data_IF_848471330579
#
_entry.id   IF_848471330579
#
_cell.length_a   1.000
_cell.length_b   1.000
_cell.length_c   1.000
_cell.angle_alpha   90.00
_cell.angle_beta   90.00
_cell.angle_gamma   90.00
#
_symmetry.space_group_name_H-M   'P 1'
#
loop_
_entity.id
_entity.type
_entity.pdbx_description
1 polymer ?
#
# COMPACT_ATOMS: atom_id res chain seq x y z
N UNK A 1 -10.66 -22.19 -28.40
CA UNK A 1 -8.98 -21.92 -28.86
C UNK A 1 -8.49 -20.92 -27.78
N UNK A 2 -8.90 -19.90 -27.07
CA UNK A 2 -7.99 -19.05 -26.23
C UNK A 2 -7.82 -19.58 -25.33
N UNK A 3 -9.11 -20.38 -24.47
CA UNK A 3 -8.51 -21.29 -23.02
C UNK A 3 -7.59 -21.91 -23.10
N UNK A 4 -7.70 -22.87 -24.29
CA UNK A 4 -6.76 -23.94 -24.21
C UNK A 4 -5.10 -23.33 -25.01
N UNK A 5 -5.24 -22.22 -25.78
CA UNK A 5 -3.79 -21.62 -25.53
C UNK A 5 -3.16 -21.41 -24.37
N UNK A 6 -4.08 -20.90 -22.69
CA UNK A 6 -3.78 -20.50 -21.75
C UNK A 6 -3.37 -22.00 -21.11
N UNK A 7 -3.93 -23.14 -20.86
CA UNK A 7 -3.97 -24.13 -20.51
C UNK A 7 -2.46 -24.62 -21.34
N UNK A 8 -2.19 -24.47 -22.62
CA UNK A 8 -1.18 -24.95 -22.97
C UNK A 8 0.20 -24.27 -22.46
N UNK A 9 0.01 -22.93 -22.40
CA UNK A 9 0.97 -22.29 -21.64
C UNK A 9 1.04 -22.97 -20.22
N UNK A 10 0.52 -22.64 -19.68
CA UNK A 10 0.43 -23.00 -17.96
C UNK A 10 1.44 -24.66 -17.60
N UNK A 11 0.26 -25.23 -18.87
CA UNK A 11 1.00 -27.08 -18.63
C UNK A 11 2.48 -27.39 -19.13
N UNK A 12 3.15 -26.18 -20.24
CA UNK A 12 4.53 -26.29 -20.72
C UNK A 12 5.62 -25.61 -19.03
N UNK A 13 4.80 -24.83 -18.68
CA UNK A 13 5.58 -23.84 -17.79
C UNK A 13 5.70 -24.15 -16.35
N UNK A 14 4.38 -24.84 -15.85
CA UNK A 14 4.01 -24.85 -14.45
C UNK A 14 3.43 -23.59 -14.18
N UNK A 15 2.67 -23.48 -12.68
CA UNK A 15 2.33 -22.14 -12.29
C UNK A 15 3.00 -21.11 -12.07
N UNK A 16 1.94 -20.19 -12.52
CA UNK A 16 2.85 -18.89 -13.03
C UNK A 16 1.44 -17.83 -12.31
N UNK A 17 2.35 -16.66 -12.02
CA UNK A 17 1.60 -15.36 -11.76
C UNK A 17 0.87 -14.70 -12.46
N UNK A 18 -0.05 -14.06 -12.29
CA UNK A 18 -1.05 -13.20 -13.45
C UNK A 18 -0.37 -12.56 -14.32
N UNK A 19 1.06 -11.46 -13.57
CA UNK A 19 1.55 -11.26 -14.78
C UNK A 19 2.57 -11.86 -15.47
N UNK A 20 3.03 -13.28 -15.26
CA UNK A 20 4.27 -13.99 -15.82
C UNK A 20 2.95 -14.46 -16.90
N UNK A 21 1.76 -15.01 -16.71
CA UNK A 21 0.59 -15.92 -17.73
C UNK A 21 0.79 -14.62 -18.60
N UNK A 22 0.10 -13.05 -18.89
CA UNK A 22 -0.06 -12.20 -19.22
C UNK A 22 0.99 -11.84 -19.95
N UNK A 23 2.22 -11.63 -19.83
CA UNK A 23 3.63 -11.63 -20.63
C UNK A 23 3.43 -12.17 -21.88
N UNK A 24 2.78 -13.79 -21.56
CA UNK A 24 3.03 -14.86 -22.36
C UNK A 24 2.01 -15.09 -23.29
N UNK A 25 0.96 -14.97 -22.61
CA UNK A 25 -0.03 -14.93 -23.66
C UNK A 25 -0.33 -13.86 -24.85
N UNK A 26 -0.06 -12.26 -24.02
CA UNK A 26 0.33 -10.92 -24.88
C UNK A 26 -1.39 -10.66 -25.01
N UNK A 27 -2.56 -11.16 -23.96
CA UNK A 27 -3.79 -10.59 -24.02
C UNK A 27 -3.87 -9.42 -23.07
N UNK A 28 -4.89 -8.69 -22.76
CA UNK A 28 -5.39 -8.04 -22.13
C UNK A 28 -5.51 -8.94 -20.58
N UNK A 29 -5.34 -8.04 -19.47
CA UNK A 29 -5.32 -8.39 -18.42
C UNK A 29 -6.94 -8.79 -18.04
N UNK A 30 -8.22 -7.84 -18.36
CA UNK A 30 -9.41 -8.26 -17.52
C UNK A 30 -9.94 -9.44 -18.55
N UNK A 31 -9.66 -9.61 -19.96
CA UNK A 31 -10.27 -10.60 -20.79
C UNK A 31 -9.55 -11.94 -20.61
N UNK A 32 -8.15 -11.96 -19.93
CA UNK A 32 -7.59 -13.06 -19.64
C UNK A 32 -7.75 -13.85 -18.19
N UNK A 33 -7.98 -12.57 -17.50
CA UNK A 33 -8.91 -13.09 -16.17
C UNK A 33 -10.13 -13.83 -15.95
N UNK A 34 -10.85 -13.30 -17.04
CA UNK A 34 -11.80 -13.69 -17.47
C UNK A 34 -12.17 -15.26 -17.62
N UNK A 35 -11.20 -15.57 -18.85
CA UNK A 35 -10.87 -17.09 -18.96
C UNK A 35 -10.33 -17.94 -18.26
N UNK A 36 -9.40 -17.30 -17.63
CA UNK A 36 -9.24 -18.12 -16.78
C UNK A 36 -9.89 -18.51 -15.17
N UNK A 37 -10.91 -17.71 -14.70
CA UNK A 37 -12.26 -17.87 -13.65
C UNK A 37 -12.85 -19.29 -14.95
N UNK A 38 -13.15 -18.74 -15.90
CA UNK A 38 -13.85 -19.59 -16.63
C UNK A 38 -13.83 -21.09 -16.85
N UNK A 39 -12.22 -21.27 -17.13
CA UNK A 39 -11.64 -22.69 -17.91
C UNK A 39 -11.96 -23.35 -16.57
N UNK A 40 -12.32 -24.51 -16.29
CA UNK A 40 -12.68 -25.22 -15.09
C UNK A 40 -11.28 -25.80 -14.95
N UNK A 41 -10.57 -26.61 -15.75
CA UNK A 41 -8.89 -27.17 -15.63
C UNK A 41 -7.90 -25.97 -15.20
N UNK A 42 -8.34 -24.80 -14.72
CA UNK A 42 -7.56 -23.73 -14.23
C UNK A 42 -7.66 -23.42 -12.40
N UNK A 43 -6.96 -23.29 -11.87
CA UNK A 43 -7.02 -23.44 -10.69
C UNK A 43 -5.96 -22.06 -10.02
N UNK A 44 -7.03 -21.25 -9.17
CA UNK A 44 -5.98 -20.21 -8.72
C UNK A 44 -5.88 -20.17 -7.07
N UNK A 45 -4.50 -19.85 -6.79
CA UNK A 45 -4.69 -19.16 -5.41
C UNK A 45 -4.10 -17.45 -5.04
N UNK A 46 -4.73 -17.16 -4.41
CA UNK A 46 -3.98 -15.77 -3.73
C UNK A 46 -3.16 -15.48 -2.88
N UNK A 47 -2.15 -14.98 -2.98
CA UNK A 47 -0.44 -15.13 -2.01
C UNK A 47 -1.07 -13.53 -1.36
N UNK A 48 -2.01 -12.80 -1.31
CA UNK A 48 -2.38 -11.36 -1.51
C UNK A 48 -3.07 -11.35 -0.22
N UNK A 49 -3.74 -10.36 0.89
CA UNK A 49 -4.58 -10.58 1.58
C UNK A 49 -5.73 -9.14 0.94
N UNK A 50 -7.03 -8.84 1.01
CA UNK A 50 -7.52 -7.58 0.96
C UNK A 50 -7.67 -6.86 1.85
N UNK A 51 -7.96 -5.81 1.65
CA UNK A 51 -7.91 -4.36 2.64
C UNK A 51 -8.89 -3.32 2.06
N UNK A 52 -9.22 -2.32 3.24
CA UNK A 52 -10.11 -1.40 2.42
C UNK A 52 -9.46 -0.38 2.06
N UNK A 53 -9.74 -0.03 0.66
CA UNK A 53 -9.34 1.31 0.56
C UNK A 53 -10.61 2.43 0.07
N UNK A 54 -10.39 3.25 0.35
CA UNK A 54 -11.39 4.68 0.10
C UNK A 54 -10.97 5.24 -1.38
N UNK A 55 -12.08 5.35 -2.00
CA UNK A 55 -12.22 6.20 -3.36
C UNK A 55 -13.25 7.07 -3.76
N UNK A 56 -13.29 8.19 -4.09
CA UNK A 56 -14.20 9.31 -3.97
C UNK A 56 -15.49 8.64 -5.51
N UNK A 57 -14.39 7.79 -6.22
CA UNK A 57 -15.37 7.31 -7.14
C UNK A 57 -16.26 6.30 -7.18
N UNK A 58 -16.37 5.75 -6.08
CA UNK A 58 -17.33 4.36 -5.39
C UNK A 58 -18.63 4.97 -4.43
N UNK A 59 -19.51 4.99 -4.54
CA UNK A 59 -21.03 4.54 -3.70
C UNK A 59 -20.32 4.39 -2.68
N UNK A 60 -20.77 5.30 -1.29
CA UNK A 60 -19.97 5.01 -0.36
C UNK A 60 -18.46 5.22 0.24
N UNK A 61 -17.68 5.23 -0.71
CA UNK A 61 -16.80 5.59 -0.94
C UNK A 61 -15.56 4.53 -0.34
N UNK A 62 -16.56 3.28 -0.50
CA UNK A 62 -15.34 1.82 0.19
C UNK A 62 -15.46 1.23 -1.05
N UNK A 63 -14.31 0.50 -1.30
CA UNK A 63 -13.71 -0.45 -2.06
C UNK A 63 -12.53 -1.48 -1.52
N UNK A 64 -12.49 -2.61 -1.64
CA UNK A 64 -11.19 -3.43 -1.27
C UNK A 64 -10.13 -2.92 -2.33
N UNK A 65 -9.42 -2.98 -1.83
CA UNK A 65 -8.25 -3.28 -2.33
C UNK A 65 -7.02 -4.51 -2.16
N UNK A 66 -6.42 -5.40 -3.07
CA UNK A 66 -6.04 -4.29 -4.43
C UNK A 66 -7.66 -4.67 -5.55
N UNK A 67 -7.49 -4.22 -6.34
CA UNK A 67 -8.25 -3.96 -7.69
C UNK A 67 -8.59 -5.50 -8.12
N UNK A 68 -9.43 -5.68 -8.44
CA UNK A 68 -9.34 -7.90 -9.46
C UNK A 68 -8.71 -7.64 -9.89
N UNK A 69 -8.39 -6.54 -11.13
CA UNK A 69 -7.09 -6.36 -11.94
C UNK A 69 -5.14 -6.35 -11.42
N UNK A 70 -5.54 -5.61 -10.16
CA UNK A 70 -4.13 -5.59 -9.75
C UNK A 70 -3.84 -7.26 -8.80
N UNK A 71 -4.91 -7.38 -7.81
CA UNK A 71 -5.10 -8.72 -7.40
C UNK A 71 -4.58 -9.86 -8.08
N UNK A 72 -4.69 -10.50 -9.79
CA UNK A 72 -4.61 -11.07 -10.56
C UNK A 72 -3.60 -10.84 -10.83
N UNK A 73 -2.88 -9.77 -11.29
CA UNK A 73 -1.85 -9.57 -12.07
C UNK A 73 -0.68 -9.70 -10.71
N UNK A 74 -0.61 -9.00 -9.72
CA UNK A 74 0.09 -9.06 -9.37
C UNK A 74 0.70 -10.30 -7.51
N UNK A 75 -0.82 -11.19 -7.06
CA UNK A 75 -1.26 -11.38 -5.98
C UNK A 75 -1.65 -12.94 -6.39
N UNK A 76 -2.14 -12.94 -7.45
CA UNK A 76 -2.70 -14.60 -7.87
C UNK A 76 -1.39 -15.43 -8.51
N UNK A 77 -1.82 -16.73 -8.40
CA UNK A 77 -1.03 -18.26 -8.88
C UNK A 77 -2.05 -18.77 -9.67
N UNK A 78 -1.73 -19.17 -10.65
CA UNK A 78 -2.22 -19.86 -11.81
C UNK A 78 -1.68 -20.94 -11.81
N UNK A 79 -2.55 -22.36 -12.06
CA UNK A 79 -2.19 -23.92 -12.71
C UNK A 79 -2.80 -24.35 -12.89
N UNK A 80 -2.22 -25.67 -13.46
CA UNK A 80 -4.15 -26.88 -13.82
C UNK A 80 -4.38 -27.68 -12.57
N UNK A 81 -5.49 -28.00 -12.36
CA UNK A 81 -6.05 -28.49 -11.15
C UNK A 81 -5.13 -29.87 -11.09
N UNK A 82 -4.06 -30.28 -11.33
CA UNK A 82 -3.42 -31.41 -11.04
C UNK A 82 -1.94 -30.82 -10.37
N UNK A 83 -1.92 -29.74 -10.77
CA UNK A 83 -0.63 -28.68 -10.30
C UNK A 83 -1.06 -28.51 -8.30
N UNK A 84 -1.63 -28.55 -7.88
CA UNK A 84 -2.39 -28.21 -6.37
C UNK A 84 -0.63 -28.24 -5.60
N UNK A 85 0.14 -29.06 -5.16
CA UNK A 85 1.03 -28.81 -4.69
C UNK A 85 1.98 -27.58 -4.99
N UNK A 86 1.96 -27.63 -6.27
CA UNK A 86 3.13 -26.65 -7.16
C UNK A 86 2.70 -25.28 -6.95
N UNK A 87 1.44 -25.16 -6.94
CA UNK A 87 0.47 -24.17 -7.19
C UNK A 87 0.51 -23.15 -5.47
N UNK A 88 0.27 -24.14 -4.44
CA UNK A 88 0.82 -23.49 -3.44
C UNK A 88 2.15 -22.98 -3.17
N UNK A 89 3.23 -23.80 -3.08
CA UNK A 89 4.44 -23.70 -3.07
C UNK A 89 4.89 -22.35 -3.65
N UNK A 90 4.38 -22.65 -5.59
CA UNK A 90 4.65 -21.15 -5.60
C UNK A 90 3.76 -20.24 -5.12
N UNK A 91 2.69 -20.01 -4.70
CA UNK A 91 2.16 -19.00 -3.85
C UNK A 91 2.71 -18.79 -2.55
N UNK A 92 3.09 -19.25 -1.47
CA UNK A 92 4.01 -19.55 -0.48
C UNK A 92 5.41 -19.05 -0.78
N UNK A 93 5.77 -18.72 -1.96
CA UNK A 93 7.30 -18.09 -2.73
C UNK A 93 6.30 -16.83 -2.80
N UNK A 94 5.63 -16.37 -3.11
CA UNK A 94 5.05 -14.99 -3.83
C UNK A 94 4.77 -14.25 -2.65
N UNK A 95 4.21 -14.75 -1.06
CA UNK A 95 4.11 -14.15 0.22
C UNK A 95 5.12 -14.13 0.71
N UNK A 96 6.03 -14.88 0.45
CA UNK A 96 7.48 -14.23 1.16
C UNK A 96 8.22 -12.90 0.20
N UNK A 97 7.76 -13.12 -1.09
CA UNK A 97 8.76 -11.86 -2.03
C UNK A 97 8.14 -10.92 -1.50
N UNK A 98 6.67 -10.83 -1.44
CA UNK A 98 5.94 -9.55 -0.88
C UNK A 98 6.08 -9.02 0.41
N UNK A 99 6.49 -10.16 1.36
CA UNK A 99 6.61 -9.98 2.76
C UNK A 99 7.97 -8.85 2.83
N UNK A 100 8.98 -9.56 1.72
CA UNK A 100 9.92 -8.91 1.39
C UNK A 100 10.29 -7.29 0.83
N UNK A 101 9.50 -7.38 0.06
CA UNK A 101 9.49 -6.10 -0.51
C UNK A 101 9.04 -4.89 0.40
N UNK A 102 8.02 -5.41 1.09
CA UNK A 102 7.21 -4.79 2.32
C UNK A 102 8.45 -4.36 3.49
N UNK A 103 9.05 -5.36 4.01
CA UNK A 103 10.19 -4.95 4.80
C UNK A 103 11.24 -3.98 4.61
N UNK A 104 11.61 -4.39 3.12
CA UNK A 104 12.78 -3.41 2.79
C UNK A 104 12.12 -2.17 2.44
N UNK A 105 10.80 -1.86 2.27
CA UNK A 105 10.51 -0.36 1.96
C UNK A 105 10.59 0.73 2.83
N UNK A 106 10.30 -0.22 3.75
CA UNK A 106 9.16 0.05 5.47
C UNK A 106 11.31 0.28 6.06
N UNK A 107 12.22 -0.74 5.56
CA UNK A 107 13.95 -0.09 5.83
C UNK A 107 14.11 1.31 5.17
N UNK A 108 13.94 1.41 4.08
CA UNK A 108 14.46 2.15 3.37
C UNK A 108 13.28 3.64 3.73
N UNK A 109 12.30 3.51 4.42
CA UNK A 109 11.46 4.82 4.81
C UNK A 109 11.70 5.28 6.10
N UNK A 110 12.09 4.60 7.15
CA UNK A 110 12.95 4.54 8.01
C UNK A 110 14.43 5.54 8.07
N UNK A 111 15.59 4.52 7.34
CA UNK A 111 16.53 5.25 7.00
C UNK A 111 16.44 6.63 6.26
N UNK A 112 15.66 6.90 5.19
CA UNK A 112 15.53 8.20 4.77
C UNK A 112 14.73 9.12 5.61
N UNK A 113 13.90 8.54 6.74
CA UNK A 113 13.58 9.93 7.52
C UNK A 113 14.74 10.11 8.19
N UNK A 114 15.30 9.23 9.26
CA UNK A 114 16.69 8.86 9.92
C UNK A 114 17.36 10.06 9.14
N UNK A 115 17.79 9.97 8.02
CA UNK A 115 18.92 10.90 7.29
C UNK A 115 18.42 11.87 7.11
N UNK A 116 17.19 12.43 7.10
CA UNK A 116 16.24 13.93 7.30
C UNK A 116 16.64 14.02 8.59
N UNK A 117 16.22 14.19 9.38
CA UNK A 117 16.37 14.22 10.86
C UNK A 117 17.88 14.47 11.43
N UNK A 118 18.77 13.85 10.63
CA UNK A 118 20.17 14.22 11.24
C UNK A 118 20.66 15.38 10.16
N UNK A 119 19.79 15.62 9.44
CA UNK A 119 20.25 16.85 8.80
C UNK A 119 19.92 18.18 9.18
N UNK A 120 18.70 18.45 10.07
CA UNK A 120 18.39 19.20 11.24
C UNK A 120 18.78 19.46 12.15
N UNK A 121 19.58 20.61 12.12
CA UNK A 121 20.25 21.06 13.41
C UNK A 121 18.65 21.11 14.88
N UNK A 122 17.76 21.92 14.52
CA UNK A 122 16.81 22.00 15.53
C UNK A 122 15.99 20.46 15.95
N UNK A 123 16.62 19.33 15.15
CA UNK A 123 16.31 18.09 15.31
C UNK A 123 15.90 17.40 17.16
N UNK A 124 17.41 18.01 17.59
CA UNK A 124 17.32 17.42 18.87
C UNK A 124 16.48 18.60 20.22
N UNK A 125 15.73 19.40 19.82
CA UNK A 125 15.08 20.32 20.12
C UNK A 125 13.37 19.94 20.11
N UNK A 126 13.46 19.13 19.16
CA UNK A 126 11.74 18.61 18.84
C UNK A 126 11.81 16.93 18.95
N UNK A 127 12.33 16.17 18.55
CA UNK A 127 12.47 14.85 18.65
C UNK A 127 11.09 14.34 19.51
N UNK A 128 11.23 14.69 20.60
CA UNK A 128 10.40 13.54 21.54
C UNK A 128 9.02 14.53 21.32
N UNK A 129 8.62 15.37 20.54
CA UNK A 129 7.42 16.15 19.69
C UNK A 129 6.87 15.61 18.50
N UNK A 130 7.75 14.73 17.61
CA UNK A 130 7.61 14.95 16.66
C UNK A 130 6.91 13.00 16.02
N UNK A 131 6.60 12.60 15.56
CA UNK A 131 6.62 11.07 15.01
C UNK A 131 6.36 10.91 13.75
N UNK A 132 7.14 10.01 12.97
CA UNK A 132 6.75 9.86 11.93
C UNK A 132 5.60 8.27 11.48
N UNK A 133 4.96 8.21 10.73
CA UNK A 133 4.32 7.15 10.65
C UNK A 133 4.38 6.91 9.40
N UNK A 134 4.41 5.45 9.16
CA UNK A 134 4.17 4.57 7.65
C UNK A 134 3.09 4.22 7.40
N UNK A 135 2.08 3.97 6.38
CA UNK A 135 0.96 3.65 6.18
C UNK A 135 1.00 2.99 4.81
N UNK A 136 -0.05 2.46 4.41
CA UNK A 136 -0.54 1.91 2.99
C UNK A 136 0.06 0.47 2.67
N UNK A 137 0.25 0.06 1.55
CA UNK A 137 0.74 -1.14 0.72
C UNK A 137 1.73 -1.75 2.19
N UNK A 138 2.83 -0.73 2.65
CA UNK A 138 3.82 -1.23 3.17
C UNK A 138 3.25 -2.43 5.22
N UNK A 139 2.28 -1.34 5.11
CA UNK A 139 1.52 -1.79 6.61
C UNK A 139 1.08 -2.92 6.70
N UNK A 140 -0.04 -3.03 5.43
CA UNK A 140 -0.18 -4.57 5.18
C UNK A 140 0.49 -5.42 4.54
N UNK A 141 1.82 -5.14 4.28
CA UNK A 141 3.07 -6.45 3.92
C UNK A 141 2.31 -6.96 2.55
N UNK A 142 1.53 -6.34 1.53
CA UNK A 142 1.08 -5.86 0.51
C UNK A 142 2.10 -5.10 -0.85
N UNK A 143 3.10 -4.32 -0.30
CA UNK A 143 4.38 -3.51 -1.12
C UNK A 143 4.42 -4.79 -2.39
N UNK A 144 4.64 -4.31 -3.24
CA UNK A 144 5.02 -5.04 -4.80
C UNK A 144 5.88 -3.71 -5.47
N UNK A 145 6.81 -4.94 -5.92
CA UNK A 145 7.78 -3.99 -6.97
C UNK A 145 7.25 -3.61 -8.42
N UNK A 146 6.46 -3.96 -8.94
CA UNK A 146 5.96 -3.73 -10.31
C UNK A 146 5.80 -1.85 -10.69
N UNK A 147 6.83 -1.99 -11.56
CA UNK A 147 7.19 -1.12 -12.14
C UNK A 147 5.72 0.11 -12.40
N UNK A 148 5.67 1.28 -12.16
CA UNK A 148 4.41 2.27 -12.47
C UNK A 148 5.23 3.42 -12.96
N UNK A 149 4.10 4.64 -13.90
CA UNK A 149 4.61 5.94 -13.63
C UNK A 149 4.04 6.30 -12.21
N UNK A 150 5.02 7.07 -11.98
CA UNK A 150 4.71 8.46 -10.80
C UNK A 150 4.02 9.48 -11.30
N UNK A 151 3.33 10.25 -10.18
CA UNK A 151 1.56 11.09 -11.03
C UNK A 151 2.23 11.75 -11.88
N UNK A 152 3.03 12.68 -11.20
CA UNK A 152 3.35 14.54 -10.79
C UNK A 152 4.35 14.58 -12.24
N UNK A 153 5.30 13.32 -12.38
CA UNK A 153 6.32 13.78 -13.40
C UNK A 153 6.19 12.18 -14.62
N UNK A 154 5.70 11.71 -14.23
CA UNK A 154 5.68 10.18 -15.54
C UNK A 154 6.54 9.74 -15.09
N UNK A 155 7.51 9.64 -14.44
CA UNK A 155 9.09 9.17 -14.05
C UNK A 155 8.68 7.36 -13.54
N UNK A 156 9.40 6.49 -14.29
CA UNK A 156 8.63 5.01 -13.53
C UNK A 156 9.29 4.91 -11.95
N UNK A 157 8.90 4.37 -11.21
CA UNK A 157 8.83 3.92 -10.02
C UNK A 157 9.09 2.64 -9.95
N UNK A 158 9.52 1.96 -8.57
CA UNK A 158 9.61 0.96 -8.16
C UNK A 158 8.08 0.85 -7.30
N UNK A 159 7.19 0.21 -8.00
CA UNK A 159 5.61 -0.34 -7.37
C UNK A 159 5.07 0.13 -6.08
N UNK A 160 5.20 0.19 -5.28
CA UNK A 160 4.34 0.62 -4.07
C UNK A 160 5.44 2.20 -3.88
N UNK A 161 4.44 2.55 -3.43
CA UNK A 161 5.21 4.49 -2.55
C UNK A 161 4.97 4.19 -0.88
N UNK A 162 5.35 4.82 -0.58
CA UNK A 162 6.29 5.34 0.84
C UNK A 162 5.20 6.24 1.30
N UNK A 163 3.77 5.54 2.00
CA UNK A 163 3.15 6.99 2.49
C UNK A 163 3.59 6.87 3.51
N UNK A 164 3.83 8.51 4.20
CA UNK A 164 4.69 8.70 5.42
C UNK A 164 4.06 9.70 6.17
N UNK A 165 3.23 9.87 7.35
CA UNK A 165 2.87 11.27 7.56
C UNK A 165 3.52 11.15 9.08
N UNK A 166 4.13 12.85 8.61
CA UNK A 166 4.73 13.37 10.26
C UNK A 166 3.57 14.40 11.30
N UNK A 167 3.57 13.72 12.22
CA UNK A 167 2.64 14.27 13.27
C UNK A 167 3.97 15.32 14.36
N UNK A 168 3.19 16.51 14.40
CA UNK A 168 3.90 17.17 15.26
C UNK A 168 2.87 17.43 16.57
N UNK A 169 3.78 17.81 17.64
CA UNK A 169 2.66 18.82 19.04
C UNK A 169 2.55 19.72 18.30
N UNK A 170 1.28 20.79 19.25
CA UNK A 170 1.03 21.82 18.28
C UNK A 170 1.86 22.76 19.22
N UNK A 171 2.79 23.04 20.09
CA UNK A 171 3.96 23.70 20.35
C UNK A 171 4.82 23.57 19.97
N UNK A 172 5.36 22.95 18.62
CA UNK A 172 6.36 22.53 17.59
C UNK A 172 6.59 23.66 16.96
N UNK A 173 7.27 24.28 16.89
CA UNK A 173 7.51 25.89 16.16
C UNK A 173 7.40 25.69 14.63
N UNK A 174 6.17 26.53 13.64
CA UNK A 174 6.48 26.78 12.17
C UNK A 174 7.40 26.64 11.50
N UNK A 175 8.37 27.45 11.92
CA UNK A 175 9.92 27.47 11.28
C UNK A 175 10.73 26.02 11.59
N UNK A 176 10.70 25.02 12.36
CA UNK A 176 11.02 23.92 12.78
C UNK A 176 10.60 22.99 11.88
N UNK A 177 8.98 23.38 11.99
CA UNK A 177 7.98 22.12 10.61
C UNK A 177 8.61 22.72 9.46
N UNK A 178 8.73 24.10 8.90
CA UNK A 178 9.04 24.16 7.43
C UNK A 178 10.02 23.86 7.47
N UNK A 179 11.47 23.69 8.23
CA UNK A 179 12.47 23.49 7.99
C UNK A 179 12.54 21.80 7.36
N UNK A 180 11.93 20.65 8.62
CA UNK A 180 11.69 19.37 8.14
C UNK A 180 10.98 19.07 6.98
N UNK A 181 9.61 20.22 6.50
CA UNK A 181 8.62 19.84 5.27
C UNK A 181 10.13 19.68 4.42
N UNK A 182 10.66 20.98 4.79
CA UNK A 182 11.73 20.86 3.03
C UNK A 182 13.05 19.68 3.03
N UNK A 183 13.16 19.59 3.99
CA UNK A 183 14.16 18.29 4.18
C UNK A 183 13.65 17.30 3.61
N UNK A 184 12.61 16.98 4.28
CA UNK A 184 11.66 15.31 3.07
C UNK A 184 11.37 15.79 1.75
N UNK A 185 11.07 17.12 1.24
CA UNK A 185 11.17 17.24 0.36
C UNK A 185 12.07 16.82 -0.70
N UNK A 186 13.19 17.45 -0.23
CA UNK A 186 14.37 17.04 -1.00
C UNK A 186 14.87 15.78 -0.59
N UNK A 187 14.73 14.52 0.28
CA UNK A 187 14.55 13.34 0.31
C UNK A 187 13.71 12.61 -0.87
N UNK A 188 12.61 13.00 -0.70
CA UNK A 188 11.73 12.98 -1.92
C UNK A 188 11.97 12.99 -3.27
N UNK A 189 12.17 14.07 -3.45
CA UNK A 189 13.30 14.22 -5.09
C UNK A 189 14.19 13.36 -5.16
N UNK A 190 15.47 13.41 -4.35
CA UNK A 190 16.17 12.07 -4.16
C UNK A 190 16.11 10.90 -4.68
N UNK A 191 14.89 10.86 -3.85
CA UNK A 191 14.63 8.82 -4.37
C UNK A 191 13.90 8.60 -5.51
N UNK A 192 13.34 9.86 -5.50
CA UNK A 192 12.55 9.93 -7.15
C UNK A 192 13.36 9.53 -8.27
N UNK A 193 14.40 10.22 -8.05
CA UNK A 193 15.52 10.90 -9.90
C UNK A 193 16.79 9.86 -9.51
N UNK A 194 17.31 9.31 -8.38
CA UNK A 194 18.19 8.68 -8.24
C UNK A 194 18.28 7.08 -9.03
N UNK A 195 19.59 6.64 -9.95
CA UNK A 195 19.50 5.90 -10.36
C UNK A 195 18.78 4.59 -9.26
N UNK A 196 19.74 4.44 -8.42
CA UNK A 196 19.30 3.20 -7.57
C UNK A 196 18.18 3.10 -6.79
N UNK A 197 17.67 3.58 -6.58
CA UNK A 197 16.25 3.93 -6.06
C UNK A 197 14.50 4.27 -6.88
N UNK A 198 14.82 4.83 -7.35
CA UNK A 198 13.40 5.02 -8.30
C UNK A 198 12.37 4.50 -6.92
N UNK A 199 12.09 5.45 -6.10
CA UNK A 199 11.24 5.12 -5.12
C UNK A 199 10.38 6.49 -4.68
N UNK A 200 8.88 6.30 -4.73
CA UNK A 200 8.66 7.93 -4.67
C UNK A 200 7.75 7.44 -2.74
N UNK A 201 8.15 8.97 -2.54
CA UNK A 201 7.49 9.20 -0.99
C UNK A 201 6.27 10.23 -1.23
N UNK A 202 5.41 9.66 -0.74
CA UNK A 202 4.02 10.69 -0.26
C UNK A 202 3.86 10.73 0.86
N UNK A 203 4.00 11.97 1.29
CA UNK A 203 3.44 12.57 2.77
C UNK A 203 3.10 14.17 3.15
N UNK A 204 3.23 13.55 4.12
CA UNK A 204 2.31 14.97 5.01
C UNK A 204 2.66 15.47 6.18
N UNK A 205 2.92 16.68 6.36
CA UNK A 205 2.94 17.80 7.74
C UNK A 205 1.88 18.01 8.57
N UNK A 206 1.76 17.56 9.98
CA UNK A 206 0.58 17.29 10.35
C UNK A 206 0.63 18.41 11.99
N UNK A 207 -0.18 18.73 12.80
CA UNK A 207 -0.02 18.87 14.30
C UNK A 207 -0.95 17.92 14.56
N UNK A 208 -1.35 18.05 15.91
CA UNK A 208 -1.86 17.11 16.58
C UNK A 208 -3.55 17.86 16.81
N UNK A 209 -3.95 19.22 16.36
CA UNK A 209 -4.90 19.85 16.48
C UNK A 209 -5.42 19.63 15.00
N UNK A 210 -4.75 19.46 13.69
CA UNK A 210 -5.40 19.18 12.94
C UNK A 210 -5.78 17.35 12.11
N UNK A 211 -5.13 16.56 13.18
CA UNK A 211 -5.33 15.31 13.35
C UNK A 211 -6.76 15.13 14.19
N UNK A 212 -6.61 15.57 15.40
CA UNK A 212 -7.94 15.41 16.31
C UNK A 212 -9.41 16.06 15.41
N UNK A 213 -8.92 16.76 14.26
CA UNK A 213 -10.23 17.41 13.16
C UNK A 213 -10.42 16.81 12.39
N UNK A 214 -9.15 15.64 11.98
CA UNK A 214 -9.57 14.45 10.79
C UNK A 214 -10.43 13.64 11.42
N UNK A 215 -9.90 13.46 12.18
CA UNK A 215 -10.75 12.26 13.19
C UNK A 215 -11.89 12.07 13.48
N UNK A 216 -12.83 13.52 13.30
CA UNK A 216 -14.36 13.67 12.92
C UNK A 216 -15.03 12.84 11.91
N UNK A 217 -13.96 12.33 11.00
CA UNK A 217 -14.61 11.30 9.93
C UNK A 217 -15.86 12.25 9.58
N UNK A 218 -16.34 12.95 8.83
CA UNK A 218 -17.15 13.80 8.29
C UNK A 218 -17.01 14.07 7.38
N UNK A 219 -16.25 13.64 6.28
CA UNK A 219 -16.10 14.44 4.95
C UNK A 219 -15.03 13.29 4.47
N UNK A 220 -15.20 12.96 3.36
CA UNK A 220 -13.69 11.96 2.32
C UNK A 220 -12.32 12.12 2.86
N UNK A 221 -11.87 13.17 3.08
CA UNK A 221 -10.65 14.08 3.68
C UNK A 221 -10.14 13.59 4.77
N UNK A 222 -11.03 13.58 6.05
CA UNK A 222 -11.26 13.24 6.76
C UNK A 222 -11.73 11.23 7.09
N UNK A 223 -12.14 10.76 6.22
CA UNK A 223 -12.53 9.60 6.14
C UNK A 223 -10.64 8.92 5.66
N UNK A 224 -10.26 9.52 5.06
CA UNK A 224 -8.64 9.11 4.04
C UNK A 224 -7.79 9.53 5.44
N UNK A 225 -7.85 10.42 5.84
CA UNK A 225 -6.94 10.94 7.40
C UNK A 225 -6.83 9.90 8.36
N UNK A 226 -8.26 9.54 8.35
CA UNK A 226 -8.29 8.55 9.92
C UNK A 226 -8.08 7.57 9.75
N UNK A 227 -8.49 6.87 8.14
CA UNK A 227 -8.02 5.35 8.34
C UNK A 227 -6.54 5.45 7.53
N UNK A 228 -5.57 6.07 7.38
CA UNK A 228 -4.77 6.26 7.56
C UNK A 228 -3.69 6.09 8.79
N UNK A 229 -3.91 7.08 9.24
CA UNK A 229 -3.61 6.88 10.84
C UNK A 229 -4.01 5.92 11.76
N UNK A 230 -5.43 5.21 11.61
CA UNK A 230 -5.29 3.98 12.27
C UNK A 230 -4.60 3.03 11.60
N UNK A 231 -4.35 2.69 10.39
CA UNK A 231 -3.48 1.67 9.55
C UNK A 231 -1.90 1.83 9.89
N UNK A 232 -1.57 3.17 10.43
CA UNK A 232 -0.43 3.39 10.01
C UNK A 232 0.86 3.15 11.65
N UNK A 233 1.35 2.44 10.96
CA UNK A 233 2.41 1.73 12.13
C UNK A 233 4.26 3.29 12.28
N UNK A 234 4.19 3.22 13.32
CA UNK A 234 5.62 3.98 13.74
C UNK A 234 6.76 3.69 13.18
N UNK A 235 7.11 4.87 12.21
CA UNK A 235 8.28 4.56 11.34
C UNK A 235 9.76 5.19 12.26
N UNK A 236 9.76 5.79 12.70
CA UNK A 236 10.78 7.00 13.62
C UNK A 236 10.06 8.02 14.82
N UNK A 237 11.05 8.42 15.35
CA UNK A 237 10.29 9.56 16.56
C UNK A 237 9.65 9.15 17.52
N UNK A 238 8.74 10.07 18.32
CA UNK A 238 8.44 10.37 19.48
C UNK A 238 7.28 8.98 19.73
N UNK A 239 7.36 8.01 20.47
CA UNK A 239 6.58 7.04 20.69
C UNK A 239 5.36 7.43 21.65
N UNK A 240 5.74 8.88 22.43
CA UNK A 240 4.35 9.40 23.08
C UNK A 240 3.65 9.63 22.03
N UNK A 241 4.08 10.64 21.50
CA UNK A 241 2.77 11.44 20.13
C UNK A 241 2.24 10.06 19.45
N UNK A 242 2.92 9.22 19.30
CA UNK A 242 2.42 8.20 18.71
C UNK A 242 1.41 7.62 19.49
N UNK A 243 1.41 7.03 20.55
CA UNK A 243 0.51 6.39 21.15
C UNK A 243 -0.83 7.14 21.68
N UNK A 244 -0.20 8.99 22.24
CA UNK A 244 -1.02 9.96 22.13
C UNK A 244 -2.30 10.20 20.48
N UNK A 245 -1.85 9.88 19.77
CA UNK A 245 -2.58 9.87 18.18
C UNK A 245 -3.64 8.49 18.40
N UNK A 246 -3.03 7.37 18.46
CA UNK A 246 -3.54 6.14 18.52
C UNK A 246 -4.79 5.98 19.18
N UNK A 247 -4.44 6.69 20.84
CA UNK A 247 -5.53 6.29 21.91
C UNK A 247 -6.83 7.85 21.11
N UNK A 248 -6.82 9.06 20.51
CA UNK A 248 -7.72 9.20 19.58
C UNK A 248 -8.42 8.64 18.64
N UNK A 249 -7.30 7.95 18.32
CA UNK A 249 -8.14 7.40 17.19
C UNK A 249 -9.79 6.39 17.84
N UNK A 250 -8.92 5.60 19.08
CA UNK A 250 -9.96 4.51 19.88
C UNK A 250 -10.92 5.22 20.34
N UNK A 251 -10.94 6.56 20.90
CA UNK A 251 -11.64 7.42 21.67
C UNK A 251 -13.06 8.24 20.74
N UNK A 252 -12.28 8.19 19.05
CA UNK A 252 -12.99 8.61 18.08
C UNK A 252 -14.12 7.67 17.50
N UNK A 253 -13.70 6.55 17.60
CA UNK A 253 -14.43 5.28 16.97
C UNK A 253 -13.69 5.07 15.63
N UNK A 254 -12.94 5.57 15.40
CA UNK A 254 -12.19 5.31 14.09
C UNK A 254 -12.52 3.90 13.62
N UNK A 255 -11.59 2.74 14.24
CA UNK A 255 -11.59 1.30 14.12
C UNK A 255 -13.18 0.95 13.35
N UNK A 256 -14.18 1.12 14.37
CA UNK A 256 -15.54 0.58 14.20
C UNK A 256 -16.05 1.21 12.98
N UNK A 257 -16.11 2.97 12.76
CA UNK A 257 -16.20 3.27 11.53
C UNK A 257 -15.93 2.39 9.98
N UNK A 258 -14.21 1.81 10.18
CA UNK A 258 -13.44 1.87 9.49
C UNK A 258 -14.16 0.22 8.86
N UNK A 259 -14.23 -0.46 9.95
CA UNK A 259 -14.64 -1.83 10.04
C UNK A 259 -15.95 -2.01 9.51
N UNK A 260 -17.26 -1.55 9.25
CA UNK A 260 -17.96 -1.22 8.83
C UNK A 260 -18.10 -0.89 7.48
N UNK A 261 -17.27 0.16 7.45
CA UNK A 261 -16.72 0.30 5.07
C UNK A 261 -16.12 -0.52 4.74
N UNK A 262 -15.61 -1.71 5.57
CA UNK A 262 -14.43 -2.87 5.12
C UNK A 262 -15.42 -4.16 4.73
N UNK A 263 -16.60 -4.05 5.75
CA UNK A 263 -17.45 -5.33 5.76
C UNK A 263 -18.36 -4.74 4.42
N UNK A 264 -18.76 -3.46 4.21
CA UNK A 264 -19.66 -3.40 2.83
C UNK A 264 -18.84 -3.72 1.27
N UNK A 265 -17.53 -2.84 1.79
CA UNK A 265 -16.86 -2.96 0.12
C UNK A 265 -16.47 -4.60 -0.38
N UNK A 266 -16.57 -5.48 0.98
CA UNK A 266 -16.63 -6.99 0.60
C UNK A 266 -17.42 -7.14 0.11
N UNK A 267 -18.41 -7.17 0.77
CA UNK A 267 -20.20 -7.47 -0.27
C UNK A 267 -20.25 -7.15 -1.59
N UNK A 268 -19.82 -5.91 -1.49
CA UNK A 268 -19.60 -5.28 -3.00
C UNK A 268 -18.54 -5.87 -3.97
N UNK A 269 -17.59 -6.37 -3.42
CA UNK A 269 -16.73 -7.13 -4.20
C UNK A 269 -17.14 -8.32 -4.61
N UNK A 270 -17.61 -8.99 -3.91
CA UNK A 270 -18.59 -10.29 -3.88
C UNK A 270 -19.12 -10.71 -5.38
N UNK A 271 -20.04 -9.41 -5.51
CA UNK A 271 -20.86 -9.31 -6.67
C UNK A 271 -20.27 -9.12 -7.64
N UNK A 272 -19.61 -8.11 -7.77
CA UNK A 272 -18.39 -7.37 -8.96
C UNK A 272 -17.78 -8.77 -9.23
N UNK A 273 -17.55 -9.90 -8.29
CA UNK A 273 -16.94 -11.37 -9.04
C UNK A 273 -17.54 -12.37 -9.63
N UNK A 274 -18.94 -11.70 -9.67
CA UNK A 274 -20.46 -12.89 -10.33
C UNK A 274 -20.06 -12.60 -11.75
#
# INVERSE_FOLDING_TARGET
>A
MESQGIVHIINETGPLTGWQLLERSRMEALPLWQICRQTPEIRSECAGRRYLRLDRNVEGYARLSPSIRREFLTYTVLGLEGQGADIEARAQQLRQEVQQISRAKFDLARESMTSVVQSLPAWKSIQERVCFIIAGDVTYGMAHAVPRPEVSTGKMVRGSDLDIIVIAEDDVSKDALKDLDQAIFRKKHYLLVHPNYHEEIDYLVKDIAKVRQQLAFDSFQHMIAGKIIHEGELLYGSTAVFRKIKTMVEEMKVPEKIAAMEKHAAEDRKQAEI
#
